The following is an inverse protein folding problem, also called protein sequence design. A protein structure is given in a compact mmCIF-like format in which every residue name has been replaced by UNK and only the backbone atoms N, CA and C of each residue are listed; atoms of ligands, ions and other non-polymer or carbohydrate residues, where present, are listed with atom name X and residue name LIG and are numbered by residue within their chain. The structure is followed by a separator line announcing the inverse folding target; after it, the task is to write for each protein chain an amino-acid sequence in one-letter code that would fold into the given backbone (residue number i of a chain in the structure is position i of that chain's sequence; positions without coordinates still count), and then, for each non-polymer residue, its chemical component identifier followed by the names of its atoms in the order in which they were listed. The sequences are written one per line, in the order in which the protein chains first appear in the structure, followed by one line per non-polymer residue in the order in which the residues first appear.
data_IF_933482113699
#
_entry.id   IF_933482113699
#
_cell.length_a   1.000
_cell.length_b   1.000
_cell.length_c   1.000
_cell.angle_alpha   90.00
_cell.angle_beta   90.00
_cell.angle_gamma   90.00
#
_symmetry.space_group_name_H-M   'P 1'
#
loop_
_entity.id
_entity.type
_entity.pdbx_description
1 polymer ?
#
# COMPACT_ATOMS: atom_id res chain seq x y z
N UNK A 1 51.04 -16.78 24.69
CA UNK A 1 51.41 -15.73 24.65
C UNK A 1 51.89 -15.64 22.75
N UNK A 2 51.86 -14.67 22.26
CA UNK A 2 52.18 -13.73 20.92
C UNK A 2 51.53 -14.74 19.64
N UNK A 3 49.88 -14.58 19.62
CA UNK A 3 49.08 -14.29 17.96
C UNK A 3 50.08 -13.33 17.44
N UNK A 4 50.11 -13.85 16.16
CA UNK A 4 50.62 -12.84 14.59
C UNK A 4 49.48 -12.77 14.02
N UNK A 5 49.41 -11.42 13.73
CA UNK A 5 47.87 -11.12 13.30
C UNK A 5 48.60 -10.72 11.80
N UNK A 6 47.94 -10.92 10.67
CA UNK A 6 48.73 -10.20 9.22
C UNK A 6 47.62 -9.07 9.19
N UNK A 7 48.48 -7.76 8.60
CA UNK A 7 48.62 -6.65 8.57
C UNK A 7 47.42 -6.41 6.93
N UNK A 8 46.95 -5.86 7.04
CA UNK A 8 45.70 -5.70 5.94
C UNK A 8 46.57 -4.16 5.53
N UNK A 9 47.12 -4.78 3.81
CA UNK A 9 47.71 -3.45 3.14
C UNK A 9 46.73 -2.93 2.39
N UNK A 10 46.28 -1.78 2.70
CA UNK A 10 45.26 -0.84 1.76
C UNK A 10 46.35 -0.44 1.06
N UNK A 11 45.77 0.29 -0.66
CA UNK A 11 46.53 0.62 -1.10
C UNK A 11 45.69 2.41 -1.18
N UNK A 12 47.34 3.43 -1.45
CA UNK A 12 47.57 4.65 -0.96
C UNK A 12 46.09 5.53 -2.02
N UNK A 13 44.96 4.62 -3.12
CA UNK A 13 44.42 5.68 -3.54
C UNK A 13 43.12 5.75 -2.79
N UNK A 14 43.18 5.50 -1.72
CA UNK A 14 41.80 5.33 -0.70
C UNK A 14 41.41 6.24 0.33
N UNK A 15 43.12 6.87 0.64
CA UNK A 15 42.83 8.27 1.82
C UNK A 15 42.70 9.56 1.69
N UNK A 16 42.42 9.84 0.02
CA UNK A 16 42.07 11.61 -0.16
C UNK A 16 40.46 11.55 -0.87
N UNK A 17 39.93 11.09 0.37
CA UNK A 17 38.30 12.42 0.12
C UNK A 17 37.52 12.53 1.43
N UNK A 18 38.68 12.95 2.43
CA UNK A 18 37.92 13.08 4.16
C UNK A 18 38.99 14.70 3.68
N UNK A 19 38.24 15.75 3.30
CA UNK A 19 38.12 17.07 3.87
C UNK A 19 37.61 18.23 2.77
N UNK A 20 36.48 18.47 2.64
CA UNK A 20 36.04 19.92 2.08
C UNK A 20 34.71 19.56 2.46
N UNK A 21 34.13 20.58 3.37
CA UNK A 21 32.25 20.53 3.28
C UNK A 21 32.80 22.48 3.89
N UNK A 22 32.53 23.00 2.29
CA UNK A 22 32.77 24.56 1.90
C UNK A 22 30.88 24.43 1.62
N UNK A 23 30.20 25.59 2.02
CA UNK A 23 28.89 25.82 2.26
C UNK A 23 28.21 25.85 0.37
N UNK A 24 26.65 25.40 0.44
CA UNK A 24 26.37 25.29 -1.13
C UNK A 24 26.02 26.52 -1.61
N UNK A 25 26.32 26.91 -2.53
CA UNK A 25 26.28 27.96 -3.52
C UNK A 25 24.65 28.72 -3.50
N UNK A 26 24.53 29.92 -3.41
CA UNK A 26 23.24 30.73 -3.16
C UNK A 26 22.81 30.32 -4.45
N UNK A 27 21.24 30.44 -4.00
CA UNK A 27 20.51 30.39 -5.49
C UNK A 27 20.14 31.54 -6.01
N UNK A 28 20.13 31.45 -7.13
CA UNK A 28 20.13 32.91 -8.21
C UNK A 28 18.72 33.36 -7.91
N UNK A 29 18.39 34.55 -7.71
CA UNK A 29 17.29 35.31 -7.61
C UNK A 29 16.91 35.63 -9.04
N UNK A 30 15.85 35.00 -9.24
CA UNK A 30 14.75 35.34 -10.55
C UNK A 30 14.23 36.70 -10.20
N UNK A 31 14.72 37.98 -10.57
CA UNK A 31 13.96 39.03 -11.15
C UNK A 31 12.97 38.83 -11.88
N UNK A 32 11.52 38.91 -12.07
CA UNK A 32 10.66 39.32 -12.64
C UNK A 32 9.53 40.55 -12.75
N UNK A 33 10.40 41.82 -13.82
CA UNK A 33 10.47 42.85 -13.55
C UNK A 33 9.33 42.39 -15.38
N UNK A 34 8.05 42.43 -14.97
CA UNK A 34 7.09 43.08 -15.96
C UNK A 34 6.14 44.34 -15.61
N UNK A 35 5.57 45.34 -16.20
CA UNK A 35 4.59 46.20 -16.05
C UNK A 35 3.05 45.74 -16.20
N UNK A 36 2.22 46.43 -14.83
CA UNK A 36 0.95 46.18 -14.74
C UNK A 36 0.60 47.19 -15.80
N UNK A 37 -0.54 47.27 -16.15
CA UNK A 37 -1.94 48.01 -17.38
C UNK A 37 -2.70 48.26 -16.11
N UNK A 38 -3.13 49.66 -15.57
CA UNK A 38 -3.80 50.21 -14.89
C UNK A 38 -5.39 49.79 -15.51
N UNK A 39 -6.63 49.78 -14.46
CA UNK A 39 -7.89 49.16 -14.95
C UNK A 39 -8.21 50.55 -15.55
N UNK A 40 -8.91 50.74 -16.80
CA UNK A 40 -10.32 51.86 -16.72
C UNK A 40 -11.23 51.99 -16.23
N UNK A 41 -11.62 52.60 -15.79
CA UNK A 41 -13.03 52.87 -14.83
C UNK A 41 -13.71 53.75 -15.79
N UNK A 42 -15.00 52.75 -16.05
CA UNK A 42 -16.54 52.85 -15.86
C UNK A 42 -17.28 51.86 -15.28
N UNK A 43 -18.11 51.77 -13.80
CA UNK A 43 -18.65 53.13 -13.79
C UNK A 43 -20.28 53.14 -14.07
N UNK A 44 -20.76 51.71 -13.46
CA UNK A 44 -21.66 51.60 -13.40
C UNK A 44 -22.11 51.14 -11.47
N UNK A 45 -23.36 51.75 -10.87
CA UNK A 45 -23.70 52.06 -9.49
C UNK A 45 -24.04 50.11 -9.11
N UNK A 46 -24.09 49.99 -7.62
CA UNK A 46 -24.61 48.37 -7.16
C UNK A 46 -26.66 48.20 -7.40
N UNK A 47 -26.48 47.02 -7.69
CA UNK A 47 -27.61 46.36 -7.63
C UNK A 47 -27.17 45.48 -5.91
N UNK A 48 -27.93 45.80 -5.40
CA UNK A 48 -27.92 45.01 -3.66
C UNK A 48 -28.82 43.93 -4.45
N UNK A 49 -28.46 42.89 -3.62
CA UNK A 49 -29.02 41.23 -3.82
C UNK A 49 -27.94 40.24 -4.43
N UNK A 50 -27.36 39.68 -3.93
CA UNK A 50 -26.93 38.31 -3.36
C UNK A 50 -25.89 38.22 -2.75
N UNK A 51 -25.67 38.72 -1.56
CA UNK A 51 -24.46 38.75 -0.56
C UNK A 51 -24.71 37.41 0.60
N UNK A 52 -24.93 36.22 0.11
CA UNK A 52 -25.24 34.97 0.80
C UNK A 52 -24.55 33.85 0.57
N UNK A 53 -23.95 33.82 -1.04
CA UNK A 53 -23.14 32.49 -1.21
C UNK A 53 -21.86 32.66 -1.25
N UNK A 54 -20.85 33.72 -1.33
CA UNK A 54 -19.68 33.69 -1.59
C UNK A 54 -19.03 33.10 0.00
N UNK A 55 -19.79 33.64 1.16
CA UNK A 55 -18.76 33.69 2.72
C UNK A 55 -19.15 32.30 2.96
N UNK A 56 -20.45 31.65 2.40
CA UNK A 56 -20.58 30.08 3.32
C UNK A 56 -19.68 29.09 2.24
N UNK A 57 -19.41 28.89 1.26
CA UNK A 57 -18.13 28.29 0.23
C UNK A 57 -17.10 28.54 0.91
N UNK A 58 -16.54 29.50 1.22
CA UNK A 58 -15.34 29.57 2.10
C UNK A 58 -15.33 29.46 3.10
N UNK A 59 -16.31 29.37 4.06
CA UNK A 59 -16.15 29.00 5.74
C UNK A 59 -16.12 27.18 5.50
N UNK A 60 -16.85 26.65 4.83
CA UNK A 60 -17.05 25.11 4.15
C UNK A 60 -15.60 24.86 3.91
N UNK A 61 -14.68 25.67 2.86
CA UNK A 61 -13.46 25.13 2.40
C UNK A 61 -12.36 25.13 3.10
N UNK A 62 -12.68 26.82 4.26
CA UNK A 62 -11.52 26.86 5.00
C UNK A 62 -11.79 25.67 6.30
N UNK A 63 -12.76 24.85 6.98
CA UNK A 63 -13.56 24.07 7.64
C UNK A 63 -13.12 22.49 7.46
N UNK A 64 -13.05 22.32 6.23
CA UNK A 64 -12.60 21.37 5.24
C UNK A 64 -11.00 21.09 5.31
N UNK A 65 -10.35 22.24 4.93
CA UNK A 65 -8.98 22.38 4.97
C UNK A 65 -8.22 22.22 6.45
N UNK A 66 -9.34 22.45 7.43
CA UNK A 66 -8.52 22.31 8.51
C UNK A 66 -9.00 21.33 9.08
N UNK A 67 -9.69 20.24 8.99
CA UNK A 67 -10.26 18.85 8.68
C UNK A 67 -9.29 18.10 8.52
N UNK A 68 -8.84 18.18 7.18
CA UNK A 68 -7.60 17.71 6.47
C UNK A 68 -6.48 17.71 7.08
N UNK A 69 -6.03 18.72 7.39
CA UNK A 69 -4.66 18.78 7.98
C UNK A 69 -4.72 18.28 9.71
N UNK A 70 -5.51 18.90 10.33
CA UNK A 70 -5.26 18.02 11.85
C UNK A 70 -5.95 16.61 11.84
N UNK A 71 -6.60 15.98 10.84
CA UNK A 71 -6.80 14.44 10.79
C UNK A 71 -6.06 13.82 10.06
N UNK A 72 -5.01 14.35 9.48
CA UNK A 72 -4.11 13.61 7.84
C UNK A 72 -5.05 12.78 7.13
N UNK A 73 -6.22 13.63 6.60
CA UNK A 73 -7.29 12.75 5.86
C UNK A 73 -8.03 11.92 6.21
N UNK A 74 -8.19 11.26 7.82
CA UNK A 74 -8.84 10.20 8.30
C UNK A 74 -10.16 11.01 8.84
N UNK A 75 -10.16 11.91 9.19
CA UNK A 75 -11.39 12.45 10.29
C UNK A 75 -11.81 13.67 9.12
N UNK A 76 -12.69 13.95 7.90
CA UNK A 76 -13.34 14.75 7.56
C UNK A 76 -14.51 14.54 7.22
N UNK A 77 -15.44 15.03 7.86
CA UNK A 77 -17.32 15.42 7.76
C UNK A 77 -17.63 16.22 6.91
N UNK A 78 -16.78 17.41 6.89
CA UNK A 78 -17.53 18.45 5.63
C UNK A 78 -17.41 17.93 4.30
N UNK A 79 -18.73 17.72 3.57
CA UNK A 79 -18.73 17.72 1.88
C UNK A 79 -18.61 18.83 1.65
N UNK A 80 -17.47 18.86 1.01
CA UNK A 80 -17.21 20.25 -0.13
C UNK A 80 -17.66 19.92 -1.96
N UNK A 81 -18.03 20.66 -2.14
CA UNK A 81 -19.42 20.10 -3.38
C UNK A 81 -17.45 19.93 -4.77
N UNK A 82 -16.51 20.84 -4.51
CA UNK A 82 -15.94 20.77 -5.27
C UNK A 82 -14.71 19.73 -5.14
N UNK A 83 -14.44 18.92 -4.17
CA UNK A 83 -13.71 18.25 -4.19
C UNK A 83 -14.65 16.42 -4.21
N UNK A 84 -13.52 15.62 -4.98
CA UNK A 84 -13.84 14.47 -5.11
C UNK A 84 -13.62 13.37 -4.32
N UNK A 85 -13.87 13.51 -2.86
CA UNK A 85 -13.97 12.46 -1.79
C UNK A 85 -15.47 11.62 -1.67
N UNK A 86 -15.52 10.74 -0.75
CA UNK A 86 -16.37 10.29 -0.15
C UNK A 86 -16.29 9.33 1.46
N UNK A 87 -16.82 10.00 2.12
CA UNK A 87 -16.55 9.14 3.69
C UNK A 87 -17.78 8.18 3.92
N UNK A 88 -17.29 7.46 4.18
CA UNK A 88 -18.19 6.18 4.27
C UNK A 88 -18.01 5.73 5.94
N UNK A 89 -19.33 5.95 6.29
CA UNK A 89 -19.64 4.94 7.94
C UNK A 89 -19.92 3.69 7.99
N UNK A 90 -19.21 2.77 8.49
CA UNK A 90 -19.73 0.98 8.28
C UNK A 90 -20.71 0.63 8.93
N UNK A 91 -21.60 0.39 8.61
CA UNK A 91 -22.80 -0.74 9.61
C UNK A 91 -21.94 -1.78 10.31
N UNK A 92 -22.59 -2.43 11.38
CA UNK A 92 -22.03 -3.39 12.28
C UNK A 92 -21.94 -4.54 11.56
N UNK A 93 -23.30 -4.59 10.62
CA UNK A 93 -23.92 -6.16 9.77
C UNK A 93 -23.51 -5.61 8.37
N UNK A 94 -22.90 -4.66 7.85
CA UNK A 94 -22.87 -4.10 6.36
C UNK A 94 -22.11 -5.54 5.74
N UNK A 95 -22.23 -6.00 4.23
CA UNK A 95 -21.90 -6.52 3.60
C UNK A 95 -21.56 -6.03 2.37
N UNK A 96 -20.99 -6.41 1.55
CA UNK A 96 -20.56 -6.31 -0.05
C UNK A 96 -19.54 -5.48 -0.59
N UNK A 97 -19.13 -5.06 -1.59
CA UNK A 97 -17.65 -4.48 -1.75
C UNK A 97 -16.90 -4.28 -1.09
N UNK A 98 -17.41 -3.02 -0.69
CA UNK A 98 -16.96 -2.11 0.51
C UNK A 98 -16.13 -2.54 1.46
N UNK A 99 -16.92 -3.30 1.79
CA UNK A 99 -16.95 -3.94 3.00
C UNK A 99 -15.67 -5.04 3.42
N UNK A 100 -15.52 -5.89 1.90
CA UNK A 100 -14.68 -7.00 1.48
C UNK A 100 -13.34 -6.20 1.69
N UNK A 101 -13.15 -5.05 0.54
CA UNK A 101 -12.11 -3.97 0.10
C UNK A 101 -11.62 -3.58 1.59
N UNK A 102 -12.54 -2.75 2.11
CA UNK A 102 -11.68 -2.23 3.22
C UNK A 102 -11.53 -2.98 4.26
N UNK A 103 -12.36 -4.20 4.41
CA UNK A 103 -11.12 -5.89 5.75
C UNK A 103 -9.61 -5.87 5.08
N UNK A 104 -9.48 -5.87 3.66
CA UNK A 104 -8.34 -6.56 3.24
C UNK A 104 -7.36 -5.37 2.98
N UNK A 105 -7.57 -4.08 2.87
CA UNK A 105 -6.84 -3.29 3.15
C UNK A 105 -6.31 -2.80 4.40
N UNK A 106 -7.42 -2.73 5.86
CA UNK A 106 -7.40 -2.63 6.79
C UNK A 106 -6.29 -3.48 7.63
N UNK A 107 -6.44 -5.12 7.16
CA UNK A 107 -5.57 -6.23 7.70
C UNK A 107 -4.40 -5.95 6.60
N UNK A 108 -3.75 -5.72 5.60
CA UNK A 108 -2.62 -4.91 4.82
C UNK A 108 -1.74 -4.17 5.91
N UNK A 109 -2.69 -2.94 5.63
CA UNK A 109 -2.29 -1.76 7.16
C UNK A 109 -1.94 -2.53 8.64
N UNK A 110 -2.67 -2.92 9.23
CA UNK A 110 -2.27 -3.76 10.15
C UNK A 110 -1.03 -4.74 10.41
N UNK A 111 -1.14 -5.60 8.66
CA UNK A 111 0.41 -6.16 8.71
C UNK A 111 1.65 -5.39 8.16
N UNK A 112 1.80 -4.46 8.09
CA UNK A 112 2.89 -3.78 7.79
C UNK A 112 3.14 -2.99 9.09
N UNK A 113 1.76 -2.52 10.08
CA UNK A 113 2.30 -2.16 11.21
C UNK A 113 3.05 -2.95 12.39
N UNK A 114 2.70 -4.39 12.22
CA UNK A 114 2.79 -5.48 13.19
C UNK A 114 4.65 -5.49 12.50
N UNK A 115 4.85 -6.10 11.42
CA UNK A 115 6.27 -6.20 10.82
C UNK A 115 6.85 -5.87 11.33
N UNK A 116 6.54 -3.88 11.32
CA UNK A 116 7.95 -3.04 11.07
C UNK A 116 7.68 -2.66 13.03
N UNK A 117 6.77 -2.61 13.86
CA UNK A 117 6.44 -2.64 15.54
C UNK A 117 7.02 -4.04 16.37
N UNK A 118 6.83 -5.11 15.43
CA UNK A 118 7.12 -6.22 16.01
C UNK A 118 5.79 -6.93 17.12
N UNK A 119 4.60 -6.50 16.88
CA UNK A 119 3.41 -6.55 17.30
C UNK A 119 2.62 -7.83 16.25
N UNK A 120 1.29 -7.90 17.16
CA UNK A 120 0.95 -9.35 16.50
C UNK A 120 -0.86 -8.26 16.89
N UNK A 121 -1.47 -6.91 16.56
CA UNK A 121 -2.48 -6.58 16.51
C UNK A 121 -3.42 -7.38 15.38
N UNK A 122 -4.33 -8.17 16.06
CA UNK A 122 -5.92 -8.15 14.97
C UNK A 122 -7.11 -7.27 14.56
N UNK A 123 -7.23 -7.24 13.22
CA UNK A 123 -8.65 -6.81 13.07
C UNK A 123 -9.69 -7.23 13.63
N UNK A 124 -10.17 -6.45 14.36
CA UNK A 124 -11.67 -6.25 15.07
C UNK A 124 -12.63 -6.05 13.82
N UNK A 125 -12.87 -5.09 13.53
CA UNK A 125 -13.23 -4.27 12.73
C UNK A 125 -13.26 -3.04 11.63
N UNK A 126 -13.47 -2.29 10.86
CA UNK A 126 -12.99 -1.40 10.01
C UNK A 126 -14.78 -0.38 10.47
N UNK A 127 -14.46 1.12 11.18
CA UNK A 127 -15.37 1.83 11.19
C UNK A 127 -16.01 2.85 10.00
N UNK A 128 -14.64 3.04 9.65
CA UNK A 128 -15.01 3.86 8.15
C UNK A 128 -14.12 4.41 7.65
N UNK A 129 -14.04 4.78 6.37
CA UNK A 129 -13.41 4.97 5.53
C UNK A 129 -13.63 6.45 4.51
N UNK A 130 -12.36 6.98 4.80
CA UNK A 130 -12.72 8.38 3.70
C UNK A 130 -11.79 7.86 2.00
N UNK A 131 -12.73 8.15 1.23
CA UNK A 131 -11.74 7.96 -0.03
C UNK A 131 -11.61 9.10 -0.50
N UNK A 132 -10.33 9.47 -1.05
CA UNK A 132 -9.79 10.75 -1.77
C UNK A 132 -9.19 10.14 -3.24
N UNK A 133 -10.17 10.51 -4.63
CA UNK A 133 -10.51 10.49 -5.67
C UNK A 133 -11.29 8.57 -5.46
N UNK A 134 -10.70 7.68 -6.75
CA UNK A 134 -11.07 6.60 -7.23
C UNK A 134 -10.14 5.81 -6.31
N UNK A 135 -9.11 5.64 -5.36
CA UNK A 135 -8.05 4.56 -5.22
C UNK A 135 -6.87 5.03 -3.94
N UNK A 136 -7.81 6.21 -3.57
CA UNK A 136 -6.98 6.59 -2.21
C UNK A 136 -8.06 6.17 -0.73
N UNK A 137 -7.30 5.52 -0.03
CA UNK A 137 -8.51 5.02 1.15
C UNK A 137 -7.46 5.16 2.02
N UNK A 138 -7.93 6.23 3.29
CA UNK A 138 -8.28 6.43 4.37
C UNK A 138 -9.19 5.90 5.42
N UNK A 139 -8.69 4.50 6.22
CA UNK A 139 -9.40 4.14 6.92
C UNK A 139 -8.90 4.02 8.35
N UNK A 140 -10.42 4.10 9.29
CA UNK A 140 -9.91 3.96 10.40
C UNK A 140 -10.63 2.26 10.92
N UNK A 141 -9.62 1.79 11.86
CA UNK A 141 -10.29 0.54 12.14
C UNK A 141 -10.11 0.10 13.62
N UNK A 142 -10.78 -0.35 14.71
CA UNK A 142 -10.19 -1.22 15.79
C UNK A 142 -9.60 -3.05 15.26
N UNK A 143 -8.72 -2.86 15.96
CA UNK A 143 -7.79 -3.75 16.31
C UNK A 143 -7.53 -4.53 17.84
N UNK A 144 -7.33 -5.61 18.05
CA UNK A 144 -7.41 -6.31 19.43
C UNK A 144 -5.54 -6.95 19.69
N UNK A 145 -4.96 -6.80 20.73
CA UNK A 145 -3.87 -7.69 20.72
C UNK A 145 -4.28 -8.69 21.99
N UNK A 146 -3.69 -9.84 21.12
CA UNK A 146 -4.30 -11.03 21.40
C UNK A 146 -3.24 -11.69 22.92
N UNK A 147 -2.62 -10.74 23.21
CA UNK A 147 -2.18 -10.69 24.06
C UNK A 147 -2.48 -10.17 25.40
N UNK A 148 -3.54 -9.30 25.10
CA UNK A 148 -4.33 -8.66 26.24
C UNK A 148 -5.62 -8.65 26.20
N UNK A 149 -6.34 -9.19 27.12
CA UNK A 149 -7.63 -9.88 27.11
C UNK A 149 -8.27 -8.61 27.67
N UNK A 150 -9.17 -8.14 26.78
CA UNK A 150 -9.95 -6.71 26.68
C UNK A 150 -9.85 -5.44 25.82
N UNK A 151 -8.30 -5.66 25.33
CA UNK A 151 -7.47 -4.64 24.22
C UNK A 151 -8.11 -4.38 23.27
N UNK A 152 -8.14 -2.99 23.07
CA UNK A 152 -8.86 -2.26 21.74
C UNK A 152 -8.10 -1.33 21.26
N UNK A 153 -7.64 -1.16 19.77
CA UNK A 153 -7.03 0.02 20.05
C UNK A 153 -7.30 0.49 18.27
N UNK A 154 -7.56 1.71 18.27
CA UNK A 154 -8.14 2.41 17.27
C UNK A 154 -6.94 3.13 16.49
N UNK A 155 -7.05 2.12 14.83
CA UNK A 155 -5.91 2.30 14.00
C UNK A 155 -6.71 3.50 12.87
N UNK A 156 -5.09 3.77 12.33
CA UNK A 156 -5.26 4.63 10.92
C UNK A 156 -4.51 4.14 9.98
N UNK A 157 -4.86 3.65 8.94
CA UNK A 157 -4.45 3.21 7.52
C UNK A 157 -4.19 3.48 6.20
N UNK A 158 -3.46 4.44 5.73
CA UNK A 158 -3.73 4.89 4.47
C UNK A 158 -2.71 4.16 3.64
N UNK A 159 -3.47 3.18 2.61
CA UNK A 159 -3.74 2.53 1.21
C UNK A 159 -4.27 3.38 -0.20
N UNK A 160 -3.65 2.78 -1.33
CA UNK A 160 -3.79 3.18 -2.26
C UNK A 160 -4.05 1.77 -3.43
N UNK A 161 -4.97 2.03 -4.38
CA UNK A 161 -4.54 1.39 -6.01
C UNK A 161 -4.12 2.07 -7.00
N UNK A 162 -2.84 1.99 -7.34
CA UNK A 162 -2.27 2.90 -8.52
C UNK A 162 -1.91 1.74 -9.73
N UNK A 163 -2.08 2.21 -11.24
CA UNK A 163 -2.11 1.93 -12.30
C UNK A 163 -0.95 0.85 -12.14
N UNK A 164 -1.45 -0.55 -12.84
CA UNK A 164 -0.56 -1.90 -13.04
C UNK A 164 0.69 -0.93 -13.93
N UNK A 165 2.07 -1.32 -13.52
CA UNK A 165 3.02 -1.06 -14.06
C UNK A 165 3.92 -1.88 -14.46
N UNK A 166 4.72 -1.79 -15.40
CA UNK A 166 5.64 -3.52 -16.15
C UNK A 166 5.27 -4.49 -16.06
N UNK A 167 3.84 -4.34 -16.73
CA UNK A 167 2.35 -5.71 -16.90
C UNK A 167 1.91 -6.44 -15.55
N UNK A 168 2.46 -5.71 -14.74
CA UNK A 168 1.64 -6.25 -13.34
C UNK A 168 0.00 -6.01 -14.13
N UNK A 169 -1.00 -6.78 -13.44
CA UNK A 169 -2.19 -6.85 -13.63
C UNK A 169 -3.17 -6.57 -12.54
N UNK A 170 -2.66 -6.13 -11.18
CA UNK A 170 -2.86 -5.31 -10.44
C UNK A 170 -1.73 -4.72 -9.04
N UNK A 171 -1.98 -3.68 -8.95
CA UNK A 171 -0.61 -2.84 -7.97
C UNK A 171 -1.21 -2.09 -6.32
N UNK A 172 -1.40 -2.61 -5.55
CA UNK A 172 -1.85 -2.13 -4.73
C UNK A 172 -0.43 -1.82 -3.21
N UNK A 173 -0.76 -0.54 -2.37
CA UNK A 173 0.49 0.08 -1.61
C UNK A 173 -0.15 0.73 -0.53
N UNK A 174 0.59 0.59 0.48
CA UNK A 174 0.76 0.95 1.89
C UNK A 174 1.27 2.28 1.49
N UNK A 175 0.66 3.02 2.46
CA UNK A 175 1.62 4.39 2.84
C UNK A 175 1.78 4.34 4.83
N UNK A 176 0.90 4.02 5.26
CA UNK A 176 0.98 3.77 6.39
C UNK A 176 0.20 3.00 7.08
N UNK A 177 0.82 2.93 8.52
CA UNK A 177 -0.54 2.43 9.45
C UNK A 177 0.28 2.64 10.32
N UNK A 178 -1.05 3.70 11.78
CA UNK A 178 -0.58 4.30 13.02
C UNK A 178 -2.08 3.81 13.83
N UNK A 179 -1.61 3.77 15.43
CA UNK A 179 -2.34 3.84 16.17
C UNK A 179 -2.75 4.89 16.14
N UNK A 180 -4.61 5.27 16.24
CA UNK A 180 -4.83 6.79 16.20
C UNK A 180 -4.63 7.84 17.48
N UNK A 181 -4.14 9.08 17.12
CA UNK A 181 -3.34 10.15 18.01
C UNK A 181 -4.49 10.57 18.89
N UNK A 182 -4.66 10.25 20.31
CA UNK A 182 -5.45 11.27 21.18
C UNK A 182 -5.67 12.71 20.88
N UNK A 183 -4.67 13.36 20.57
CA UNK A 183 -4.68 14.51 19.57
C UNK A 183 -4.16 15.02 18.32
N UNK A 184 -5.31 15.31 17.69
CA UNK A 184 -4.72 15.69 16.13
C UNK A 184 -3.80 16.42 15.57
N UNK A 185 -2.89 15.97 14.75
CA UNK A 185 -1.56 16.33 14.42
C UNK A 185 -0.41 15.59 15.19
N UNK A 186 -0.55 14.97 16.54
CA UNK A 186 0.25 14.52 17.50
C UNK A 186 1.20 13.06 16.66
N UNK A 187 0.15 12.34 15.93
CA UNK A 187 0.38 11.29 14.93
C UNK A 187 1.78 11.01 14.42
N UNK A 188 2.37 9.57 14.11
CA UNK A 188 3.35 9.49 13.43
C UNK A 188 3.15 9.61 11.98
N UNK A 189 3.98 10.54 11.42
CA UNK A 189 3.72 10.97 9.96
C UNK A 189 3.15 9.60 9.36
N UNK A 190 2.37 10.12 8.19
CA UNK A 190 2.39 8.93 7.40
C UNK A 190 2.91 9.67 6.01
N UNK A 191 4.33 8.69 5.21
CA UNK A 191 4.95 9.73 4.13
C UNK A 191 4.13 9.44 3.26
N UNK A 192 3.53 10.18 2.22
CA UNK A 192 3.44 9.79 0.75
C UNK A 192 4.50 8.50 -0.43
N UNK A 193 3.87 8.07 -0.70
CA UNK A 193 5.17 7.07 -1.71
C UNK A 193 5.82 7.86 -3.04
N UNK A 194 7.08 8.06 -2.34
CA UNK A 194 7.73 8.63 -3.52
C UNK A 194 8.52 7.94 -4.54
N UNK A 195 7.68 7.88 -5.45
CA UNK A 195 8.03 6.66 -6.61
C UNK A 195 9.06 6.43 -7.20
N UNK A 196 9.49 5.61 -7.18
CA UNK A 196 10.57 4.84 -7.58
C UNK A 196 11.90 5.00 -7.27
N UNK A 197 12.01 5.80 -5.64
CA UNK A 197 13.20 5.84 -4.90
C UNK A 197 13.21 4.96 -4.17
N UNK A 198 14.51 4.45 -3.74
CA UNK A 198 14.99 3.51 -2.64
C UNK A 198 14.60 1.96 -2.77
N UNK A 199 13.89 1.82 -4.01
CA UNK A 199 13.19 0.25 -4.31
C UNK A 199 14.67 -0.65 -5.06
N UNK A 200 15.68 -1.20 -4.60
CA UNK A 200 16.73 -2.18 -5.15
C UNK A 200 16.31 -2.77 -6.97
N UNK A 201 17.14 -2.23 -7.95
CA UNK A 201 17.02 -2.55 -9.19
C UNK A 201 16.78 -3.72 -9.65
N UNK A 202 17.36 -4.82 -8.77
CA UNK A 202 16.82 -6.06 -9.10
C UNK A 202 15.23 -6.50 -8.89
N UNK A 203 14.80 -5.56 -8.16
CA UNK A 203 12.97 -6.13 -7.69
C UNK A 203 12.44 -5.01 -8.71
N UNK A 204 12.88 -4.19 -9.96
CA UNK A 204 12.43 -3.27 -10.23
C UNK A 204 12.10 -3.82 -11.79
N UNK A 205 11.00 -3.38 -12.88
CA UNK A 205 10.84 -4.20 -14.12
C UNK A 205 9.38 -5.10 -14.24
N UNK A 206 9.43 -6.14 -14.96
CA UNK A 206 8.60 -6.77 -14.86
C UNK A 206 8.35 -7.78 -13.84
N UNK A 207 6.97 -8.55 -13.47
CA UNK A 207 6.99 -9.58 -13.03
C UNK A 207 7.58 -10.91 -13.72
N UNK A 208 8.06 -11.56 -12.70
CA UNK A 208 8.87 -12.69 -13.10
C UNK A 208 7.62 -13.55 -14.23
N UNK A 209 7.94 -14.70 -14.80
CA UNK A 209 7.56 -15.42 -15.64
C UNK A 209 6.46 -16.84 -14.31
N UNK A 210 5.90 -17.64 -14.60
CA UNK A 210 5.47 -18.56 -13.56
C UNK A 210 6.59 -19.91 -13.85
N UNK A 211 7.33 -20.08 -12.99
CA UNK A 211 8.11 -21.15 -12.98
C UNK A 211 7.53 -22.91 -12.70
N UNK A 212 7.62 -23.79 -13.30
CA UNK A 212 6.99 -25.40 -12.92
C UNK A 212 8.09 -25.29 -11.13
N UNK A 213 7.16 -25.62 -10.11
CA UNK A 213 7.96 -25.93 -8.87
C UNK A 213 9.31 -26.65 -9.40
N UNK A 214 9.37 -27.80 -10.29
CA UNK A 214 10.52 -28.54 -10.27
C UNK A 214 11.27 -28.17 -10.88
N UNK A 215 11.57 -27.13 -11.73
CA UNK A 215 12.33 -25.98 -12.19
C UNK A 215 12.83 -25.34 -11.44
N UNK A 216 12.48 -24.92 -10.45
CA UNK A 216 12.52 -24.20 -9.38
C UNK A 216 13.63 -24.70 -8.14
N UNK A 217 13.69 -26.15 -8.31
CA UNK A 217 14.32 -27.09 -7.16
C UNK A 217 15.77 -27.00 -7.57
N UNK A 218 16.16 -26.93 -8.97
CA UNK A 218 17.91 -26.71 -8.77
C UNK A 218 18.37 -24.93 -9.23
N UNK A 219 17.41 -24.21 -9.16
CA UNK A 219 17.81 -22.27 -9.52
C UNK A 219 18.04 -22.37 -7.78
N UNK A 220 19.08 -22.43 -7.61
CA UNK A 220 20.75 -21.27 -6.54
C UNK A 220 19.51 -21.22 -4.90
N UNK A 221 20.57 -20.34 -4.20
CA UNK A 221 20.08 -19.99 -3.07
C UNK A 221 19.15 -18.76 -2.41
N UNK A 222 18.89 -18.47 -4.00
CA UNK A 222 17.69 -17.27 -3.87
C UNK A 222 16.29 -18.21 -3.38
N UNK A 223 15.62 -18.97 -3.55
CA UNK A 223 14.37 -19.48 -3.44
C UNK A 223 14.21 -20.55 -2.30
N UNK A 224 13.28 -20.27 -1.42
CA UNK A 224 12.36 -21.08 -0.60
C UNK A 224 11.55 -21.92 -0.77
N UNK A 225 11.40 -22.85 -0.25
CA UNK A 225 10.05 -23.79 -0.22
C UNK A 225 9.45 -23.43 1.11
N UNK A 226 8.22 -22.77 0.87
CA UNK A 226 7.79 -22.47 2.27
C UNK A 226 6.98 -23.88 2.98
N UNK A 227 7.25 -24.40 4.36
CA UNK A 227 7.06 -25.63 4.80
C UNK A 227 5.67 -25.19 5.17
N UNK A 228 4.92 -26.11 5.77
CA UNK A 228 3.32 -26.11 5.73
C UNK A 228 3.24 -25.72 7.56
N UNK A 229 4.19 -25.61 7.73
CA UNK A 229 4.52 -25.06 9.36
C UNK A 229 4.97 -23.22 9.24
N UNK A 230 5.46 -23.52 8.32
CA UNK A 230 6.01 -21.87 8.35
C UNK A 230 4.91 -20.94 7.60
N UNK A 231 3.62 -21.59 6.96
CA UNK A 231 2.33 -21.13 6.53
C UNK A 231 1.47 -20.96 7.81
N UNK A 232 1.54 -22.13 8.71
CA UNK A 232 0.61 -21.80 9.75
C UNK A 232 1.27 -20.86 10.66
N UNK A 233 2.74 -20.60 10.80
CA UNK A 233 3.36 -19.32 11.61
C UNK A 233 3.00 -17.81 10.84
N UNK A 234 2.80 -17.90 9.55
CA UNK A 234 2.82 -16.58 8.67
C UNK A 234 1.84 -16.70 8.50
N UNK A 235 1.02 -15.91 9.21
CA UNK A 235 -1.27 -15.85 8.72
C UNK A 235 -0.90 -15.06 7.37
N UNK A 236 -0.15 -13.87 7.57
CA UNK A 236 -0.09 -12.82 6.95
C UNK A 236 0.07 -13.56 5.29
N UNK A 237 0.49 -14.54 4.72
CA UNK A 237 0.74 -15.82 3.70
C UNK A 237 -0.89 -15.94 3.31
N UNK A 238 -1.79 -16.03 4.05
CA UNK A 238 -3.27 -16.22 3.64
C UNK A 238 -3.71 -14.88 3.40
N UNK A 239 -3.33 -13.72 3.97
CA UNK A 239 -3.73 -12.32 3.24
C UNK A 239 -3.34 -12.02 2.00
N UNK A 240 -2.00 -12.43 1.83
CA UNK A 240 -1.95 -12.20 0.38
C UNK A 240 -2.31 -13.18 -0.34
N UNK A 241 -2.98 -14.43 0.00
CA UNK A 241 -3.86 -15.44 -0.96
C UNK A 241 -4.83 -13.79 -1.30
N UNK A 242 -5.23 -13.98 -0.36
CA UNK A 242 -6.79 -13.10 -0.12
C UNK A 242 -6.94 -12.16 -1.35
N UNK A 243 -5.29 -10.90 -1.25
CA UNK A 243 -5.31 -10.05 -2.04
C UNK A 243 -5.61 -10.64 -3.50
N UNK A 244 -5.10 -11.71 -3.66
CA UNK A 244 -4.61 -11.92 -5.03
C UNK A 244 -5.63 -12.64 -5.60
N UNK A 245 -6.19 -13.25 -4.57
CA UNK A 245 -7.87 -13.86 -5.33
C UNK A 245 -8.28 -12.39 -5.07
N UNK A 246 -8.61 -11.37 -4.68
CA UNK A 246 -9.31 -10.02 -5.04
C UNK A 246 -9.20 -9.59 -6.06
N UNK A 247 -7.63 -9.23 -6.32
CA UNK A 247 -7.10 -9.12 -7.98
C UNK A 247 -7.26 -9.92 -9.17
N UNK A 248 -7.68 -10.91 -8.89
CA UNK A 248 -7.91 -11.97 -9.77
C UNK A 248 -9.68 -11.66 -10.21
N UNK A 249 -10.58 -11.01 -9.09
CA UNK A 249 -12.10 -10.96 -9.61
C UNK A 249 -12.31 -9.44 -9.88
N UNK A 250 -11.58 -8.86 -10.14
CA UNK A 250 -11.93 -6.96 -10.15
C UNK A 250 -12.91 -6.68 -11.11
N UNK A 251 -12.82 -7.78 -12.06
CA UNK A 251 -13.65 -7.55 -13.49
C UNK A 251 -15.19 -8.46 -13.82
N UNK A 252 -15.29 -9.28 -12.49
CA UNK A 252 -16.14 -9.79 -12.92
C UNK A 252 -17.36 -10.34 -11.56
N UNK A 253 -17.73 -9.15 -11.25
CA UNK A 253 -18.75 -8.85 -10.10
C UNK A 253 -18.26 -9.04 -8.90
N UNK A 254 -17.38 -7.64 -7.56
CA UNK A 254 -17.39 -8.12 -6.86
C UNK A 254 -17.86 -7.60 -5.37
N UNK A 255 -19.51 -8.72 -5.58
CA UNK A 255 -20.48 -8.97 -4.72
C UNK A 255 -20.10 -9.98 -4.18
N UNK A 256 -19.12 -10.69 -4.33
CA UNK A 256 -18.65 -12.06 -3.86
C UNK A 256 -17.72 -12.80 -2.78
N UNK A 257 -17.14 -11.75 -3.06
CA UNK A 257 -15.74 -12.18 -2.48
C UNK A 257 -15.95 -12.97 -1.37
N UNK A 258 -16.83 -13.28 -0.30
CA UNK A 258 -16.77 -13.80 0.73
C UNK A 258 -17.37 -15.36 0.15
N UNK A 259 -17.76 -15.24 -0.70
CA UNK A 259 -18.14 -16.66 -1.47
C UNK A 259 -17.02 -17.44 -1.79
N UNK A 260 -15.59 -16.67 -2.00
CA UNK A 260 -14.58 -17.48 -2.65
C UNK A 260 -13.63 -18.12 -1.38
N UNK A 261 -13.78 -16.99 0.15
CA UNK A 261 -13.13 -17.75 1.33
C UNK A 261 -13.86 -19.13 1.39
N UNK A 262 -13.55 -20.13 2.55
CA UNK A 262 -11.78 -19.94 2.40
C UNK A 262 -10.44 -20.33 1.69
N UNK A 263 -9.91 -19.60 1.36
CA UNK A 263 -8.66 -20.34 0.38
C UNK A 263 -7.96 -21.61 0.87
N UNK A 264 -7.04 -22.67 0.47
CA UNK A 264 -6.52 -23.36 0.76
C UNK A 264 -5.02 -23.08 0.17
N UNK A 265 -4.08 -22.70 0.64
CA UNK A 265 -2.94 -22.60 0.28
C UNK A 265 -2.27 -23.75 -0.01
N UNK A 266 -2.17 -24.14 -1.53
CA UNK A 266 -1.30 -25.62 -1.75
C UNK A 266 0.18 -25.61 -1.70
N UNK A 267 1.02 -24.19 -2.15
CA UNK A 267 1.85 -24.03 -2.21
C UNK A 267 2.58 -22.99 -2.13
N UNK A 268 3.45 -22.55 -1.90
CA UNK A 268 4.28 -21.10 -1.73
C UNK A 268 6.06 -21.45 -1.93
N UNK A 269 6.40 -20.77 -2.81
CA UNK A 269 7.66 -20.22 -2.87
C UNK A 269 7.98 -18.85 -3.03
N UNK A 270 9.25 -18.58 -2.02
CA UNK A 270 9.59 -17.27 -1.75
C UNK A 270 10.83 -17.36 -2.56
N UNK A 271 11.19 -16.09 -3.37
CA UNK A 271 12.52 -15.90 -4.28
C UNK A 271 12.97 -14.55 -3.61
N UNK A 272 14.50 -14.51 -3.20
CA UNK A 272 15.23 -12.95 -2.55
C UNK A 272 16.08 -13.19 -3.34
N UNK A 273 16.88 -11.81 -3.67
CA UNK A 273 18.18 -11.73 -4.39
C UNK A 273 19.08 -11.38 -3.23
N UNK A 274 18.48 -11.03 -1.92
CA UNK A 274 19.38 -11.03 -1.05
C UNK A 274 20.20 -12.54 -0.21
N UNK A 275 21.21 -12.23 0.32
CA UNK A 275 22.26 -13.52 0.85
C UNK A 275 21.47 -13.73 2.24
N UNK A 276 20.23 -14.39 2.19
CA UNK A 276 18.64 -14.59 3.43
C UNK A 276 19.07 -16.05 3.43
N UNK A 277 18.92 -16.81 4.08
CA UNK A 277 19.07 -18.56 4.31
C UNK A 277 17.40 -18.62 4.63
N UNK A 278 17.01 -19.84 3.68
CA UNK A 278 15.94 -20.94 3.99
C UNK A 278 14.57 -19.76 4.28
N UNK A 279 13.99 -19.88 5.69
CA UNK A 279 12.99 -19.32 6.10
C UNK A 279 13.00 -17.77 6.54
N UNK A 280 14.18 -17.56 6.80
CA UNK A 280 14.44 -15.89 6.80
C UNK A 280 14.11 -14.83 5.63
N UNK A 281 13.86 -15.59 4.35
CA UNK A 281 13.39 -14.74 3.18
C UNK A 281 11.96 -14.39 3.56
N UNK A 282 10.96 -14.87 3.88
CA UNK A 282 9.92 -14.49 4.15
C UNK A 282 9.69 -13.69 4.88
N UNK A 283 10.79 -13.07 5.92
CA UNK A 283 11.31 -11.77 6.45
C UNK A 283 11.82 -10.38 5.78
N UNK A 284 12.15 -11.05 4.42
CA UNK A 284 12.85 -10.08 3.28
C UNK A 284 12.07 -8.64 2.96
N UNK A 285 12.65 -7.35 3.46
CA UNK A 285 11.41 -6.74 3.20
C UNK A 285 11.23 -7.05 1.46
N UNK A 286 11.97 -7.09 0.57
CA UNK A 286 11.57 -7.18 -0.54
C UNK A 286 12.12 -8.61 -1.02
N UNK A 287 10.87 -9.06 -1.63
CA UNK A 287 10.47 -10.39 -2.17
C UNK A 287 9.65 -10.83 -3.35
N UNK A 288 9.68 -11.59 -4.11
CA UNK A 288 8.94 -12.42 -5.15
C UNK A 288 8.10 -13.71 -4.15
N UNK A 289 6.86 -13.91 -4.42
CA UNK A 289 5.93 -14.94 -4.27
C UNK A 289 5.52 -15.47 -5.03
N UNK A 290 5.53 -16.86 -5.34
CA UNK A 290 5.11 -18.04 -6.38
C UNK A 290 3.88 -18.63 -5.70
N UNK A 291 2.46 -18.10 -5.29
CA UNK A 291 1.47 -18.39 -4.95
C UNK A 291 0.72 -19.64 -5.42
N UNK A 292 0.48 -21.15 -5.36
CA UNK A 292 -0.77 -21.90 -5.97
C UNK A 292 -1.51 -21.75 -4.79
N UNK A 293 -3.11 -21.94 -5.06
CA UNK A 293 -4.44 -21.71 -3.72
C UNK A 293 -5.20 -22.60 -4.53
N UNK A 294 -6.37 -22.80 -3.86
CA UNK A 294 -7.73 -22.77 -4.27
C UNK A 294 -8.38 -22.19 -3.17
N UNK A 295 -9.94 -22.33 -4.21
CA UNK A 295 -10.93 -21.59 -3.48
C UNK A 295 -12.27 -22.86 -2.92
N UNK A 296 -12.24 -23.38 -1.52
CA UNK A 296 -13.19 -23.94 -1.12
C UNK A 296 -14.53 -23.82 -1.51
N UNK A 297 -14.91 -22.78 -1.24
CA UNK A 297 -16.64 -22.54 -2.00
C UNK A 297 -16.55 -22.54 -3.13
N UNK A 298 -16.02 -22.45 -4.05
CA UNK A 298 -15.98 -23.09 -5.28
C UNK A 298 -18.02 -23.35 -5.62
N UNK A 299 -18.73 -22.09 -6.24
CA UNK A 299 -20.03 -22.92 -6.57
C UNK A 299 -19.85 -24.35 -7.58
N UNK A 300 -20.95 -25.38 -7.41
CA UNK A 300 -20.72 -27.02 -7.71
C UNK A 300 -20.40 -27.01 -9.11
N UNK A 301 -20.56 -25.61 -10.27
CA UNK A 301 -20.44 -25.45 -11.70
C UNK A 301 -19.37 -24.18 -11.93
N UNK A 302 -18.94 -23.71 -10.71
CA UNK A 302 -17.65 -23.14 -10.80
C UNK A 302 -16.75 -24.07 -10.66
N UNK A 303 -15.83 -24.74 -11.36
CA UNK A 303 -14.64 -25.49 -11.39
C UNK A 303 -13.54 -25.21 -9.66
N UNK A 304 -13.55 -25.53 -8.91
CA UNK A 304 -12.47 -25.38 -7.87
C UNK A 304 -11.13 -24.83 -8.64
N UNK A 305 -11.18 -23.44 -9.02
CA UNK A 305 -9.62 -22.89 -9.73
C UNK A 305 -8.69 -23.00 -9.25
N UNK A 306 -7.86 -24.20 -9.45
CA UNK A 306 -6.48 -23.88 -9.10
C UNK A 306 -5.71 -22.76 -9.60
N UNK A 307 -5.36 -21.64 -8.55
CA UNK A 307 -4.81 -20.72 -8.92
C UNK A 307 -3.27 -20.44 -8.91
N UNK A 308 -2.28 -19.80 -9.53
CA UNK A 308 -1.21 -19.61 -9.68
C UNK A 308 -1.00 -18.42 -9.83
N UNK A 309 -0.60 -17.56 -9.18
CA UNK A 309 -0.38 -16.16 -8.72
C UNK A 309 1.36 -15.94 -8.55
N UNK A 310 1.28 -14.76 -9.11
CA UNK A 310 3.36 -14.22 -8.51
C UNK A 310 3.11 -12.82 -8.31
N UNK A 311 3.37 -12.81 -6.82
CA UNK A 311 3.17 -11.12 -6.08
C UNK A 311 4.73 -11.04 -5.70
N UNK A 312 5.07 -9.76 -6.20
CA UNK A 312 6.28 -8.79 -5.70
C UNK A 312 6.00 -7.89 -4.75
N UNK A 313 6.66 -8.04 -3.57
CA UNK A 313 6.63 -7.27 -2.32
C UNK A 313 7.36 -6.55 -2.68
N UNK A 314 7.64 -5.06 -2.29
CA UNK A 314 8.66 -3.78 -2.49
C UNK A 314 8.59 -3.29 -1.41
N UNK A 315 9.86 -2.42 -0.93
CA UNK A 315 9.67 -1.16 -0.08
C UNK A 315 10.76 -0.43 -0.58
N UNK A 316 10.23 1.51 -0.47
CA UNK A 316 11.23 2.26 -0.38
C UNK A 316 12.09 2.36 0.19
N UNK A 317 11.98 1.60 1.46
CA UNK A 317 12.47 1.99 2.99
C UNK A 317 12.25 2.64 3.96
N UNK A 318 11.04 3.77 3.38
CA UNK A 318 10.23 4.34 4.63
C UNK A 318 9.22 3.50 5.21
N UNK A 319 9.42 3.62 6.59
CA UNK A 319 8.27 3.04 7.56
C UNK A 319 6.70 2.62 7.22
N UNK A 320 6.11 1.47 7.07
CA UNK A 320 4.43 1.34 6.36
C UNK A 320 4.79 1.03 4.84
N UNK A 321 5.54 1.28 4.02
CA UNK A 321 5.18 1.44 2.64
C UNK A 321 5.78 -0.20 2.31
N UNK A 322 4.87 -0.31 1.79
CA UNK A 322 4.41 -2.12 0.99
C UNK A 322 3.75 -1.69 -0.54
N UNK A 323 4.75 -2.06 -1.13
CA UNK A 323 4.00 -2.38 -2.48
C UNK A 323 3.86 -3.87 -3.00
N UNK A 324 2.48 -4.32 -3.37
CA UNK A 324 1.91 -5.61 -3.62
C UNK A 324 1.75 -5.21 -5.49
N UNK A 325 2.97 -5.74 -6.00
CA UNK A 325 2.10 -6.22 -8.03
C UNK A 325 1.97 -7.72 -7.83
N UNK A 326 1.11 -7.62 -8.26
CA UNK A 326 0.18 -9.36 -8.66
C UNK A 326 0.46 -9.55 -10.23
N UNK A 327 0.52 -10.29 -10.45
CA UNK A 327 0.37 -11.21 -11.85
C UNK A 327 -0.64 -12.25 -11.73
N UNK A 328 -1.44 -13.11 -12.45
CA UNK A 328 -1.86 -14.44 -13.24
C UNK A 328 -1.41 -14.93 -13.77
N UNK A 329 -1.14 -16.31 -13.19
CA UNK A 329 -0.62 -17.23 -14.58
C UNK A 329 -1.15 -18.36 -15.08
N UNK A 330 -2.55 -18.56 -14.13
CA UNK A 330 -3.63 -19.18 -14.54
C UNK A 330 -4.08 -18.71 -16.05
N UNK A 331 -4.38 -19.54 -16.87
CA UNK A 331 -4.41 -19.07 -18.37
C UNK A 331 -6.17 -18.01 -18.36
N UNK A 332 -6.68 -17.51 -17.90
CA UNK A 332 -7.06 -16.61 -18.65
C UNK A 332 -6.39 -15.23 -18.34
N UNK A 333 -6.39 -14.57 -19.33
CA UNK A 333 -6.30 -13.02 -19.40
C UNK A 333 -7.21 -12.75 -18.98
N UNK A 334 -7.24 -12.34 -17.90
CA UNK A 334 -8.70 -11.52 -17.34
C UNK A 334 -7.76 -9.84 -17.35
N UNK A 335 -7.16 -9.31 -17.51
CA UNK A 335 -6.48 -8.36 -17.15
C UNK A 335 -6.22 -7.63 -19.17
N UNK A 336 -6.78 -8.21 -19.98
CA UNK A 336 -7.21 -7.82 -21.47
C UNK A 336 -8.33 -7.70 -22.16
N UNK A 337 -9.37 -6.44 -21.17
CA UNK A 337 -10.38 -6.02 -21.79
C UNK A 337 -10.34 -4.35 -21.85
N UNK A 338 -9.33 -4.23 -22.56
CA UNK A 338 -9.50 -2.31 -22.89
C UNK A 338 -10.44 -2.23 -24.23
N UNK A 339 -11.68 -1.31 -23.26
CA UNK A 339 -12.83 -1.29 -24.47
C UNK A 339 -12.17 -0.15 -25.66
N UNK A 340 -12.63 -0.98 -27.00
CA UNK A 340 -11.84 -0.08 -27.90
C UNK A 340 -13.18 0.14 -28.29
N UNK A 341 -13.39 1.71 -27.95
CA UNK A 341 -13.97 2.97 -28.17
C UNK A 341 -13.72 3.04 -29.66
N UNK A 342 -14.72 2.49 -30.69
CA UNK A 342 -14.43 3.38 -32.68
C UNK A 342 -15.90 4.30 -31.59
#
# INVERSE_FOLDING_TARGET
MTSSSPKSNLCQACQAVITDTGPPPRKRRIELTAAAPEPDKDGLAPTADDESSDEEDSTLSREYTRQLRESDGFDVDVTNPVESFSMHKMKKNETGYFRDLTDIYARLGLHCYNSHKGTNFQLSRVDKFVNYGIFHYYITLEATDPAVDGSCFTFQASLFRDNPVNEAGFRMMTEGCRIKPETPGTGEVISQWGYNDGIDEVYKGSLPNWYSYDALMPLNDQFYHVQDSDILENDWLNLYAEVAMYALQENDSMSLFESWLPLEINKVVVQTFEDVKSKEKLKAANAIFYFSFKNLNAPPHGLCQDHRVIIRRTTDGLPGHICLDINSCTGRNIFKTLPQYR
#
